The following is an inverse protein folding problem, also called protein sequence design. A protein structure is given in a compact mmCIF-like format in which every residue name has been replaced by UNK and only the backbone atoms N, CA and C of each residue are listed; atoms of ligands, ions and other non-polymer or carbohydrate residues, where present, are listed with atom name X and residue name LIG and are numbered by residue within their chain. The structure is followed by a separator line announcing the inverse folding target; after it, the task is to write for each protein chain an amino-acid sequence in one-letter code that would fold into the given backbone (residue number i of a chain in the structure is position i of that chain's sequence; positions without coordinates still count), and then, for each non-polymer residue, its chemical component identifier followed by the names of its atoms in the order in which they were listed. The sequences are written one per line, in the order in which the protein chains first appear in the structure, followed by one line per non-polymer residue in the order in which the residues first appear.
data_IF_458530925484
#
_entry.id   IF_458530925484
#
_cell.length_a   1.000
_cell.length_b   1.000
_cell.length_c   1.000
_cell.angle_alpha   90.00
_cell.angle_beta   90.00
_cell.angle_gamma   90.00
#
_symmetry.space_group_name_H-M   'P 1'
#
loop_
_entity.id
_entity.type
_entity.pdbx_description
1 polymer ?
#
# COMPACT_ATOMS: atom_id res chain seq x y z
N UNK A 1 -3.45 -9.39 19.56
CA UNK A 1 -3.89 -10.20 18.56
C UNK A 1 -4.52 -9.44 17.00
N UNK A 2 -4.75 -8.23 17.20
CA UNK A 2 -5.35 -7.05 15.96
C UNK A 2 -4.01 -7.00 15.00
N UNK A 3 -2.74 -7.02 15.65
CA UNK A 3 -1.39 -6.98 14.54
C UNK A 3 -1.95 -7.88 13.34
N UNK A 4 -2.42 -9.04 13.55
CA UNK A 4 -2.51 -10.04 12.26
C UNK A 4 -3.54 -9.45 11.09
N UNK A 5 -4.37 -8.48 11.22
CA UNK A 5 -5.42 -7.76 10.67
C UNK A 5 -4.53 -6.81 10.02
N UNK A 6 -3.49 -6.17 10.89
CA UNK A 6 -2.77 -4.56 10.05
C UNK A 6 -2.00 -4.86 8.49
N UNK A 7 -2.36 -6.13 7.83
CA UNK A 7 -1.87 -6.00 6.54
C UNK A 7 -3.48 -5.11 5.80
N UNK A 8 -4.67 -5.80 5.64
CA UNK A 8 -5.49 -5.37 4.92
C UNK A 8 -5.48 -3.75 4.96
N UNK A 9 -5.22 -3.07 6.52
CA UNK A 9 -5.14 -1.75 6.00
C UNK A 9 -4.02 -0.69 5.15
N UNK A 10 -2.92 -1.75 5.31
CA UNK A 10 -1.81 -1.57 4.39
C UNK A 10 -1.84 -1.27 3.38
N UNK A 11 -2.54 -2.71 2.47
CA UNK A 11 -2.79 -3.07 0.83
C UNK A 11 -3.29 -1.89 0.43
N UNK A 12 -4.91 -1.42 1.56
CA UNK A 12 -5.32 -0.14 1.26
C UNK A 12 -4.45 1.28 1.00
N UNK A 13 -3.98 1.11 2.00
CA UNK A 13 -2.88 2.75 2.07
C UNK A 13 -1.87 2.50 0.78
N UNK A 14 -1.98 1.17 0.15
CA UNK A 14 -1.28 1.36 -1.20
C UNK A 14 -1.88 1.39 -2.44
N UNK A 15 -3.53 1.39 -2.06
CA UNK A 15 -4.18 1.25 -3.24
C UNK A 15 -4.82 2.24 -3.52
N UNK A 16 -4.90 3.48 -2.14
CA UNK A 16 -5.35 4.56 -1.90
C UNK A 16 -5.13 5.74 -3.21
N UNK A 17 -3.94 5.89 -3.18
CA UNK A 17 -3.11 6.88 -4.35
C UNK A 17 -3.29 6.36 -5.50
N UNK A 18 -3.40 5.02 -6.16
CA UNK A 18 -3.49 4.33 -7.41
C UNK A 18 -5.04 4.60 -8.01
N UNK A 19 -5.76 4.78 -6.83
CA UNK A 19 -7.37 5.16 -7.37
C UNK A 19 -7.86 6.24 -7.86
N UNK A 20 -7.00 7.25 -7.10
CA UNK A 20 -6.97 8.76 -7.68
C UNK A 20 -6.07 9.06 -9.24
N UNK A 21 -4.48 8.10 -8.84
CA UNK A 21 -3.89 8.52 -10.16
C UNK A 21 -4.26 7.86 -11.15
N UNK A 22 -4.95 6.98 -11.19
CA UNK A 22 -5.31 6.38 -12.37
C UNK A 22 -7.05 5.97 -12.98
N UNK A 23 -7.74 5.76 -11.37
CA UNK A 23 -9.05 6.04 -11.84
C UNK A 23 -10.05 7.76 -11.82
N UNK A 24 -8.90 8.54 -11.70
CA UNK A 24 -9.55 9.92 -11.48
C UNK A 24 -10.96 10.49 -9.71
N UNK A 25 -10.65 9.30 -9.32
CA UNK A 25 -11.87 9.11 -8.19
C UNK A 25 -10.55 10.18 -6.58
N UNK A 26 -12.04 11.31 -6.65
CA UNK A 26 -11.51 12.33 -5.22
C UNK A 26 -11.97 11.47 -4.40
N UNK A 27 -11.39 10.83 -3.53
CA UNK A 27 -11.49 10.52 -1.82
C UNK A 27 -11.52 11.52 -1.10
N UNK A 28 -10.92 12.63 -1.33
CA UNK A 28 -11.05 14.14 -0.23
C UNK A 28 -10.83 15.11 -1.18
N UNK A 29 -11.99 15.86 -0.33
CA UNK A 29 -11.89 17.35 -0.52
C UNK A 29 -11.48 18.52 0.16
N UNK A 30 -10.30 18.56 -0.09
CA UNK A 30 -9.41 19.42 0.32
C UNK A 30 -8.73 20.10 -0.27
N UNK A 31 -8.15 21.51 0.48
CA UNK A 31 -6.71 21.95 -0.69
C UNK A 31 -5.74 21.30 0.06
N UNK A 32 -4.56 21.16 -0.69
CA UNK A 32 -3.45 20.41 -0.31
C UNK A 32 -3.02 21.11 0.89
N UNK A 33 -2.91 22.59 0.93
CA UNK A 33 -2.33 22.85 2.46
C UNK A 33 -3.37 23.00 3.62
N UNK A 34 -4.15 22.31 3.87
CA UNK A 34 -5.02 21.72 4.77
C UNK A 34 -5.14 20.33 5.00
N UNK A 35 -4.59 19.79 4.03
CA UNK A 35 -3.83 18.21 4.44
C UNK A 35 -2.72 18.25 4.63
N UNK A 36 -1.63 19.12 4.08
CA UNK A 36 -0.58 19.22 4.95
C UNK A 36 -0.44 19.57 6.68
N UNK A 37 -0.99 20.54 6.71
CA UNK A 37 -1.33 21.11 7.91
C UNK A 37 -1.56 20.05 9.10
N UNK A 38 -2.38 19.25 8.57
CA UNK A 38 -2.90 18.11 9.63
C UNK A 38 -2.15 16.51 9.73
N UNK A 39 -1.37 16.81 8.34
CA UNK A 39 -1.05 15.24 7.92
C UNK A 39 0.42 15.45 8.88
N UNK A 40 1.26 16.38 8.41
CA UNK A 40 2.83 16.54 8.89
C UNK A 40 2.89 16.50 10.05
N UNK A 41 2.25 17.38 11.43
CA UNK A 41 2.19 17.20 12.69
C UNK A 41 2.32 15.94 13.17
N UNK A 42 0.97 15.08 12.34
CA UNK A 42 0.30 13.60 13.17
C UNK A 42 1.45 12.83 12.63
N UNK A 43 1.73 12.68 11.60
CA UNK A 43 3.30 11.74 10.80
C UNK A 43 4.54 11.94 11.80
N UNK A 44 4.69 13.52 11.99
CA UNK A 44 6.24 13.29 13.01
C UNK A 44 5.87 13.05 14.27
N UNK A 45 4.63 13.61 14.74
CA UNK A 45 3.91 12.71 16.39
C UNK A 45 3.86 11.60 16.65
N UNK A 46 3.45 10.92 15.58
CA UNK A 46 2.97 9.48 15.43
C UNK A 46 4.73 8.38 15.86
N UNK A 47 5.72 8.92 14.15
CA UNK A 47 7.03 8.60 14.46
C UNK A 47 7.87 8.78 15.35
N UNK A 48 7.95 10.09 16.12
CA UNK A 48 8.90 10.38 17.59
C UNK A 48 8.02 9.29 18.65
N UNK A 49 6.81 9.67 18.65
CA UNK A 49 6.12 7.81 19.91
C UNK A 49 6.52 7.01 19.92
N UNK A 50 6.41 6.16 18.33
CA UNK A 50 7.03 5.29 17.74
C UNK A 50 8.37 4.69 18.24
N UNK A 51 9.08 6.38 18.23
CA UNK A 51 10.54 5.61 17.92
C UNK A 51 11.24 5.76 19.58
N UNK A 52 9.97 5.96 20.31
CA UNK A 52 10.67 6.39 21.88
C UNK A 52 10.08 4.94 22.11
N UNK A 53 8.83 4.35 22.21
CA UNK A 53 8.04 3.05 22.43
C UNK A 53 9.05 1.95 22.29
N UNK A 54 9.79 2.00 20.72
CA UNK A 54 10.54 1.00 20.21
C UNK A 54 11.83 0.78 20.58
N UNK A 55 12.75 1.66 21.09
CA UNK A 55 13.92 1.76 21.91
C UNK A 55 15.15 1.64 20.30
N UNK A 56 16.02 1.42 21.08
CA UNK A 56 17.25 1.15 20.05
C UNK A 56 17.55 0.19 19.48
N UNK A 57 16.42 -0.81 19.10
CA UNK A 57 16.68 -2.03 18.52
C UNK A 57 15.97 -2.37 16.96
N UNK A 58 15.18 -1.29 16.77
CA UNK A 58 14.08 -1.50 15.83
C UNK A 58 13.78 -0.11 15.01
N UNK A 59 14.53 -0.12 13.99
CA UNK A 59 14.13 0.95 12.99
C UNK A 59 12.80 1.16 12.65
N UNK A 60 12.09 1.83 12.87
CA UNK A 60 10.55 1.56 12.52
C UNK A 60 10.20 2.20 11.11
N UNK A 61 11.12 2.60 10.54
CA UNK A 61 11.16 2.70 8.95
C UNK A 61 11.29 1.54 8.23
N UNK A 62 11.74 0.68 8.77
CA UNK A 62 12.46 -1.10 8.19
C UNK A 62 11.34 -1.49 8.62
N UNK A 63 11.01 -1.55 10.07
CA UNK A 63 9.49 -2.71 10.10
C UNK A 63 8.36 -1.83 10.02
N UNK A 64 8.37 -1.13 9.10
CA UNK A 64 6.83 -0.78 7.70
C UNK A 64 7.19 -1.49 6.87
N UNK A 65 8.11 -1.31 6.22
CA UNK A 65 8.46 -1.59 4.84
C UNK A 65 8.55 -3.00 5.15
N UNK A 66 9.45 -4.06 5.39
CA UNK A 66 8.69 -5.22 5.87
C UNK A 66 7.54 -5.81 5.80
N UNK A 67 6.76 -5.06 6.70
CA UNK A 67 5.34 -5.63 7.32
C UNK A 67 4.73 -5.00 5.98
N UNK A 68 4.66 -3.67 4.76
CA UNK A 68 4.12 -3.89 3.83
C UNK A 68 4.19 -5.10 2.57
N UNK A 69 5.43 -5.38 2.73
CA UNK A 69 5.81 -6.65 1.46
C UNK A 69 5.33 -7.44 1.63
N UNK A 70 5.06 -8.25 3.22
CA UNK A 70 4.42 -8.94 4.03
C UNK A 70 3.35 -9.18 4.28
N UNK A 71 2.58 -7.71 3.92
CA UNK A 71 0.82 -7.45 3.83
C UNK A 71 0.36 -8.49 3.15
N UNK A 72 0.57 -8.27 2.10
CA UNK A 72 -0.47 -9.06 0.68
C UNK A 72 -0.58 -10.81 1.45
N UNK A 73 0.67 -11.52 1.61
CA UNK A 73 0.89 -13.07 2.36
C UNK A 73 0.22 -12.92 3.64
N UNK A 74 0.15 -11.74 4.45
CA UNK A 74 -0.71 -11.97 5.47
C UNK A 74 -2.17 -11.35 5.53
N UNK A 75 -2.30 -10.73 4.60
CA UNK A 75 -3.79 -10.15 4.58
C UNK A 75 -4.84 -11.57 4.14
N UNK A 76 -4.43 -12.38 2.99
CA UNK A 76 -5.10 -13.37 2.18
C UNK A 76 -5.60 -14.44 3.98
N UNK A 77 -4.68 -15.25 4.16
CA UNK A 77 -4.38 -16.35 5.29
C UNK A 77 -5.56 -15.65 6.34
N UNK A 78 -5.28 -14.21 7.13
CA UNK A 78 -5.92 -14.54 7.83
C UNK A 78 -7.22 -13.58 7.64
N UNK A 79 -7.73 -13.14 6.55
CA UNK A 79 -9.62 -12.86 5.97
C UNK A 79 -9.68 -13.88 6.18
N UNK A 80 -8.82 -15.04 5.46
CA UNK A 80 -9.51 -16.77 5.81
C UNK A 80 -10.11 -17.28 7.35
N UNK A 81 -9.16 -17.24 7.88
CA UNK A 81 -9.41 -17.54 9.30
C UNK A 81 -10.21 -16.75 10.04
N UNK A 82 -10.59 -15.33 9.64
CA UNK A 82 -11.72 -15.28 10.24
C UNK A 82 -13.36 -14.91 9.93
N UNK A 83 -13.03 -15.36 8.48
CA UNK A 83 -14.30 -16.09 8.00
C UNK A 83 -14.27 -17.49 8.34
N UNK A 84 -13.79 -18.13 8.10
CA UNK A 84 -13.50 -20.06 8.32
C UNK A 84 -12.22 -20.38 9.03
N UNK A 85 -12.64 -20.12 10.44
CA UNK A 85 -11.58 -20.48 11.27
C UNK A 85 -11.09 -21.91 11.12
N UNK A 86 -11.87 -23.06 10.88
CA UNK A 86 -11.36 -24.45 10.87
C UNK A 86 -10.69 -24.84 9.58
N UNK A 87 -10.40 -24.18 8.56
CA UNK A 87 -9.51 -24.53 7.60
C UNK A 87 -8.23 -24.24 7.98
N UNK A 88 -7.76 -23.60 9.06
CA UNK A 88 -5.92 -23.06 9.47
C UNK A 88 -5.73 -24.31 9.25
N UNK A 89 -5.38 -25.40 8.75
CA UNK A 89 -4.41 -26.61 8.97
C UNK A 89 -3.17 -26.10 8.54
N UNK A 90 -2.28 -26.30 9.98
CA UNK A 90 -0.65 -25.75 10.20
C UNK A 90 0.09 -27.24 9.41
N UNK A 91 0.20 -27.04 7.98
CA UNK A 91 0.85 -28.23 7.21
C UNK A 91 2.18 -27.93 8.15
N UNK A 92 3.03 -29.02 8.81
CA UNK A 92 4.22 -28.52 9.35
C UNK A 92 4.88 -28.66 8.28
N UNK A 93 5.94 -27.77 7.49
CA UNK A 93 6.95 -28.08 6.69
C UNK A 93 8.10 -29.57 6.71
N UNK A 94 7.81 -30.31 6.26
CA UNK A 94 8.75 -31.80 6.52
C UNK A 94 10.54 -30.60 7.41
N UNK A 95 11.05 -30.55 8.37
CA UNK A 95 12.47 -30.47 8.13
C UNK A 95 12.73 -31.85 7.91
N UNK A 96 13.65 -30.92 6.64
CA UNK A 96 14.36 -32.22 5.77
C UNK A 96 14.65 -31.83 4.47
N UNK A 97 15.09 -31.43 4.04
CA UNK A 97 16.16 -30.76 2.57
C UNK A 97 17.24 -29.42 2.77
N UNK A 98 18.59 -29.84 2.56
CA UNK A 98 19.52 -28.78 2.51
C UNK A 98 19.16 -28.25 1.00
N UNK A 99 18.40 -26.67 1.09
CA UNK A 99 18.47 -26.29 -0.34
C UNK A 99 19.35 -25.50 -0.80
N UNK A 100 20.53 -26.25 -1.16
CA UNK A 100 21.68 -25.91 -1.84
C UNK A 100 21.87 -24.81 -2.96
N UNK A 101 20.62 -24.69 -3.29
CA UNK A 101 20.13 -23.63 -4.44
C UNK A 101 19.58 -22.42 -3.91
N UNK A 102 19.75 -21.26 -4.40
CA UNK A 102 18.78 -19.87 -3.99
C UNK A 102 17.62 -19.79 -4.90
N UNK A 103 16.73 -20.86 -4.90
CA UNK A 103 15.56 -20.71 -5.91
C UNK A 103 14.78 -19.86 -5.68
N UNK A 104 14.45 -18.72 -6.58
CA UNK A 104 13.37 -17.61 -6.17
C UNK A 104 11.95 -18.13 -6.65
N UNK A 105 11.59 -18.51 -5.51
CA UNK A 105 9.57 -19.24 -5.61
C UNK A 105 9.15 -17.94 -6.05
N UNK A 106 8.73 -17.50 -7.92
CA UNK A 106 7.99 -16.70 -8.65
C UNK A 106 6.64 -16.93 -8.53
N UNK A 107 6.27 -18.10 -8.05
CA UNK A 107 4.45 -18.19 -7.69
C UNK A 107 4.29 -17.38 -6.49
N UNK A 108 5.09 -17.38 -5.61
CA UNK A 108 5.12 -16.77 -4.34
C UNK A 108 5.43 -14.97 -4.53
N UNK A 109 6.00 -14.97 -5.48
CA UNK A 109 6.97 -13.09 -6.06
C UNK A 109 5.91 -12.59 -6.79
N UNK A 110 5.02 -13.19 -7.51
CA UNK A 110 3.83 -12.74 -8.78
C UNK A 110 2.66 -11.43 -7.68
N UNK A 111 2.30 -11.78 -7.08
CA UNK A 111 1.47 -10.28 -6.52
C UNK A 111 2.00 -10.01 -5.67
N UNK A 112 2.94 -9.78 -5.16
CA UNK A 112 4.26 -8.52 -4.67
C UNK A 112 4.32 -7.90 -6.08
N UNK A 113 5.04 -8.26 -6.69
CA UNK A 113 5.47 -8.22 -8.00
C UNK A 113 4.67 -6.90 -8.98
N UNK A 114 3.32 -7.62 -9.15
CA UNK A 114 1.85 -7.01 -9.66
C UNK A 114 1.70 -5.52 -8.66
N UNK A 115 1.77 -5.58 -7.28
CA UNK A 115 1.47 -4.56 -6.36
C UNK A 115 2.35 -3.19 -6.76
N UNK A 116 3.95 -3.82 -6.74
CA UNK A 116 5.22 -2.76 -7.06
C UNK A 116 4.70 -2.24 -8.41
N UNK A 117 4.65 -3.10 -9.57
CA UNK A 117 4.50 -2.61 -10.64
C UNK A 117 3.18 -1.76 -10.87
N UNK A 118 1.83 -1.85 -10.46
CA UNK A 118 1.04 -1.61 -10.49
C UNK A 118 1.29 0.17 -9.31
N UNK A 119 2.24 0.50 -8.68
CA UNK A 119 2.70 1.89 -8.05
C UNK A 119 2.92 2.05 -9.22
N UNK A 120 4.17 2.18 -9.27
CA UNK A 120 4.98 2.56 -10.49
C UNK A 120 4.45 3.08 -11.67
N UNK A 121 3.83 2.10 -12.19
CA UNK A 121 2.92 2.63 -13.20
C UNK A 121 1.56 3.79 -13.01
N UNK A 122 1.33 3.68 -11.40
CA UNK A 122 0.55 4.90 -10.86
C UNK A 122 1.83 6.13 -10.64
N UNK A 123 2.19 5.94 -10.08
CA UNK A 123 3.33 6.98 -10.40
C UNK A 123 4.02 7.69 -11.29
N UNK A 124 3.86 7.03 -12.84
CA UNK A 124 4.33 7.23 -14.21
C UNK A 124 3.09 8.25 -14.54
N UNK A 125 1.59 7.61 -14.59
CA UNK A 125 0.83 8.38 -14.89
C UNK A 125 0.74 9.63 -14.63
N UNK A 126 0.99 9.54 -13.15
CA UNK A 126 0.75 10.88 -12.58
C UNK A 126 1.98 12.19 -12.87
N UNK A 127 3.08 11.54 -12.92
CA UNK A 127 3.87 12.36 -13.98
C UNK A 127 3.53 13.16 -15.36
N UNK A 128 2.99 12.00 -16.21
CA UNK A 128 2.63 12.10 -17.71
C UNK A 128 1.30 12.77 -17.40
N UNK A 129 0.69 13.10 -16.36
CA UNK A 129 -0.36 14.08 -16.48
C UNK A 129 0.22 15.11 -15.40
N UNK A 130 1.07 15.38 -14.84
CA UNK A 130 1.75 16.80 -14.40
C UNK A 130 2.86 17.09 -15.67
N UNK A 131 3.36 16.14 -16.70
CA UNK A 131 4.02 16.88 -17.68
C UNK A 131 3.54 17.56 -19.42
N UNK A 132 1.72 16.91 -18.58
CA UNK A 132 0.87 17.19 -20.04
C UNK A 132 -0.58 17.99 -19.23
N UNK A 133 -0.06 19.06 -18.90
CA UNK A 133 -1.18 20.11 -18.36
C UNK A 133 -2.56 19.97 -19.75
N UNK A 134 -3.57 19.21 -19.28
CA UNK A 134 -4.61 19.26 -20.41
C UNK A 134 -5.08 20.82 -20.86
N UNK A 135 -4.02 20.64 -22.44
CA UNK A 135 -4.56 21.36 -23.43
C UNK A 135 -6.10 20.55 -24.02
N UNK A 136 -7.56 21.59 -23.34
CA UNK A 136 -8.72 21.47 -23.29
C UNK A 136 -8.78 20.68 -25.23
N UNK A 137 -8.78 19.65 -25.09
CA UNK A 137 -9.41 18.74 -26.02
C UNK A 137 -10.67 18.78 -26.15
N UNK A 138 -11.35 18.99 -27.74
CA UNK A 138 -13.17 19.65 -27.65
C UNK A 138 -13.87 18.68 -27.30
N UNK A 139 -13.30 16.83 -26.85
CA UNK A 139 -14.36 15.86 -26.97
C UNK A 139 -14.06 15.42 -25.67
N UNK A 140 -14.07 15.94 -24.44
CA UNK A 140 -13.33 15.28 -22.89
C UNK A 140 -14.68 16.81 -22.24
N UNK A 141 -15.49 17.31 -22.70
CA UNK A 141 -16.15 19.06 -22.19
C UNK A 141 -16.78 18.63 -21.23
N UNK A 142 -17.13 17.16 -20.77
CA UNK A 142 -17.96 16.81 -19.36
C UNK A 142 -17.25 17.05 -18.30
N UNK A 143 -15.94 16.89 -18.12
CA UNK A 143 -14.49 16.87 -16.98
C UNK A 143 -14.17 17.87 -16.79
N UNK A 144 -14.13 18.88 -17.73
CA UNK A 144 -13.51 19.83 -17.36
C UNK A 144 -14.54 21.14 -16.29
N UNK A 145 -15.96 21.20 -16.62
CA UNK A 145 -16.85 21.74 -15.98
C UNK A 145 -17.01 22.03 -14.16
N UNK A 146 -16.50 20.78 -13.85
CA UNK A 146 -16.89 20.80 -12.20
C UNK A 146 -15.34 21.37 -11.38
N UNK A 147 -14.70 22.20 -12.03
CA UNK A 147 -13.51 22.92 -11.48
C UNK A 147 -13.16 24.28 -11.43
N UNK A 148 -14.31 25.02 -12.11
CA UNK A 148 -14.27 26.95 -11.73
C UNK A 148 -15.77 27.30 -11.25
N UNK A 149 -15.90 26.68 -9.70
CA UNK A 149 -17.07 27.29 -8.81
C UNK A 149 -16.96 26.70 -8.15
#
# INVERSE_FOLDING_TARGET
MLHFLAGIPRLIFLLAPLAFLLCHVYIIYAPALAIAIYVLPHMVHTSLTNSRIQGRWRHSFWSKVYETVLAWYIARPTTVALFNPHKGKFNVTAKGGLVEERHLDWVITKPYMLLVLLNIAGIGMGFWRMARPMSCSPSGSVWCGWFTT
#
